data_IF_761902039082
#
_entry.id   IF_761902039082
#
_cell.length_a   1.000
_cell.length_b   1.000
_cell.length_c   1.000
_cell.angle_alpha   90.00
_cell.angle_beta   90.00
_cell.angle_gamma   90.00
#
_symmetry.space_group_name_H-M   'P 1'
#
loop_
_entity.id
_entity.type
_entity.pdbx_description
1 polymer ?
#
# COMPACT_ATOMS: atom_id res chain seq x y z
N UNK A 1 -37.47 -33.42 -3.01
CA UNK A 1 -36.10 -32.87 -2.53
C UNK A 1 -34.86 -32.95 -3.56
N UNK A 2 -34.92 -31.95 -4.84
CA UNK A 2 -33.72 -31.77 -5.07
C UNK A 2 -33.76 -30.07 -5.71
N UNK A 3 -32.63 -29.69 -5.32
CA UNK A 3 -32.63 -28.01 -5.00
C UNK A 3 -31.04 -28.08 -6.26
N UNK A 4 -31.19 -27.42 -7.26
CA UNK A 4 -29.89 -27.41 -7.75
C UNK A 4 -30.21 -26.35 -8.71
N UNK A 5 -29.42 -25.06 -8.19
CA UNK A 5 -29.45 -23.97 -8.70
C UNK A 5 -28.24 -23.33 -7.90
N UNK A 6 -27.70 -22.37 -8.35
CA UNK A 6 -26.96 -21.91 -9.82
C UNK A 6 -25.04 -21.47 -9.79
N UNK A 7 -24.46 -21.66 -10.19
CA UNK A 7 -23.15 -21.09 -10.08
C UNK A 7 -23.48 -20.06 -10.83
N UNK A 8 -22.99 -18.65 -10.09
CA UNK A 8 -22.88 -17.87 -10.96
C UNK A 8 -21.09 -17.60 -11.29
N UNK A 9 -20.96 -18.41 -12.61
CA UNK A 9 -20.00 -18.06 -13.44
C UNK A 9 -20.01 -16.34 -13.33
N UNK A 10 -18.65 -15.97 -12.91
CA UNK A 10 -18.47 -14.65 -13.28
C UNK A 10 -17.86 -14.28 -14.33
N UNK A 11 -18.48 -14.07 -15.82
CA UNK A 11 -17.37 -13.79 -16.51
C UNK A 11 -17.46 -12.41 -16.81
N UNK A 12 -16.01 -12.06 -16.43
CA UNK A 12 -15.37 -10.95 -17.08
C UNK A 12 -15.66 -10.48 -18.60
N UNK A 13 -16.62 -10.41 -19.03
CA UNK A 13 -17.09 -10.05 -20.24
C UNK A 13 -16.49 -8.60 -20.35
N UNK A 14 -15.90 -8.21 -21.65
CA UNK A 14 -15.16 -7.13 -22.03
C UNK A 14 -15.77 -6.20 -22.56
N UNK A 15 -16.41 -5.51 -21.90
CA UNK A 15 -16.98 -3.85 -22.94
C UNK A 15 -15.99 -2.58 -23.21
N UNK A 16 -16.00 -2.96 -24.30
CA UNK A 16 -15.27 -1.24 -24.80
C UNK A 16 -16.58 -0.60 -24.99
N UNK A 17 -16.01 0.76 -24.57
CA UNK A 17 -16.92 1.77 -24.84
C UNK A 17 -17.31 2.13 -26.69
N UNK A 18 -17.91 3.33 -27.20
CA UNK A 18 -17.56 3.90 -28.56
C UNK A 18 -16.30 4.25 -28.58
N UNK A 19 -15.69 4.86 -27.20
CA UNK A 19 -14.45 5.96 -27.45
C UNK A 19 -13.08 4.52 -27.26
N UNK A 20 -13.47 3.06 -27.02
CA UNK A 20 -12.40 2.22 -27.08
C UNK A 20 -11.91 2.51 -25.47
N UNK A 21 -12.64 3.02 -24.61
CA UNK A 21 -12.28 3.09 -23.28
C UNK A 21 -12.34 1.44 -22.31
N UNK A 22 -11.98 1.35 -21.81
CA UNK A 22 -12.45 -0.37 -20.91
C UNK A 22 -13.28 0.49 -19.73
N UNK A 23 -14.59 -0.63 -19.84
CA UNK A 23 -15.67 0.08 -19.04
C UNK A 23 -15.22 -0.38 -17.33
N UNK A 24 -15.40 0.05 -16.43
CA UNK A 24 -14.90 -0.17 -15.05
C UNK A 24 -15.97 0.08 -14.45
N UNK A 25 -17.30 -0.90 -14.11
CA UNK A 25 -18.09 -0.98 -12.95
C UNK A 25 -17.61 0.94 -11.88
N UNK A 26 -18.61 1.47 -11.30
CA UNK A 26 -18.89 2.30 -10.30
C UNK A 26 -18.65 1.82 -8.95
N UNK A 27 -17.35 2.70 -8.38
CA UNK A 27 -16.84 2.27 -6.89
C UNK A 27 -17.80 2.55 -5.99
N UNK A 28 -18.84 2.56 -5.28
CA UNK A 28 -19.79 2.99 -3.93
C UNK A 28 -19.47 3.08 -2.53
N UNK A 29 -18.03 2.15 -2.27
CA UNK A 29 -17.68 2.35 -1.23
C UNK A 29 -16.16 2.35 -0.90
N UNK A 30 -15.08 3.00 0.08
CA UNK A 30 -14.29 2.55 0.43
C UNK A 30 -13.51 1.43 0.74
N UNK A 31 -14.03 0.98 0.93
CA UNK A 31 -13.80 -0.49 1.12
C UNK A 31 -13.60 -1.84 0.08
N UNK A 32 -14.70 -1.00 -1.25
CA UNK A 32 -14.37 -1.60 -2.68
C UNK A 32 -13.41 -0.95 -3.34
N UNK A 33 -13.38 0.19 -3.45
CA UNK A 33 -12.30 0.85 -3.92
C UNK A 33 -10.79 0.13 -3.34
N UNK A 34 -10.33 -0.36 -1.80
CA UNK A 34 -9.75 -0.65 -1.59
C UNK A 34 -9.53 -2.45 -1.98
N UNK A 35 -10.50 -2.72 -1.92
CA UNK A 35 -10.64 -4.36 -2.64
C UNK A 35 -10.27 -4.16 -4.12
N UNK A 36 -11.12 -3.34 -4.75
CA UNK A 36 -10.50 -3.36 -6.25
C UNK A 36 -8.85 -3.01 -6.61
N UNK A 37 -8.71 -2.34 -5.35
CA UNK A 37 -6.72 -1.87 -6.04
C UNK A 37 -6.23 -2.72 -5.20
N UNK A 38 -6.31 -3.79 -4.36
CA UNK A 38 -5.55 -5.22 -3.69
C UNK A 38 -5.65 -6.41 -5.18
N UNK A 39 -6.95 -6.34 -5.83
CA UNK A 39 -7.01 -6.97 -6.45
C UNK A 39 -6.43 -6.83 -7.84
N UNK A 40 -6.43 -5.39 -8.59
CA UNK A 40 -5.27 -5.10 -9.59
C UNK A 40 -3.80 -4.85 -9.56
N UNK A 41 -3.77 -5.09 -8.07
CA UNK A 41 -2.24 -5.30 -7.78
C UNK A 41 -1.97 -6.76 -8.07
N UNK A 42 -2.26 -7.53 -7.58
CA UNK A 42 -2.43 -9.10 -8.03
C UNK A 42 -2.31 -9.40 -9.34
N UNK A 43 -3.56 -8.86 -10.02
CA UNK A 43 -3.69 -9.03 -11.21
C UNK A 43 -2.21 -8.29 -11.79
N UNK A 44 -1.80 -7.40 -11.78
CA UNK A 44 -0.42 -7.05 -12.17
C UNK A 44 0.49 -7.66 -12.02
N UNK A 45 0.94 -7.79 -11.17
CA UNK A 45 1.93 -9.32 -10.84
C UNK A 45 2.00 -10.30 -11.36
N UNK A 46 0.35 -11.22 -11.78
CA UNK A 46 0.18 -12.45 -12.49
C UNK A 46 0.32 -11.81 -13.88
N UNK A 47 -0.22 -10.65 -14.52
CA UNK A 47 0.06 -10.66 -16.05
C UNK A 47 1.95 -10.02 -16.20
N UNK A 48 2.60 -10.00 -15.14
CA UNK A 48 4.24 -9.09 -15.84
C UNK A 48 4.64 -10.69 -15.38
N UNK A 49 4.14 -12.30 -14.46
CA UNK A 49 4.90 -13.25 -14.50
C UNK A 49 4.31 -13.37 -15.15
N UNK A 50 3.39 -14.18 -16.21
CA UNK A 50 3.01 -14.04 -16.93
C UNK A 50 3.79 -14.16 -18.16
N UNK A 51 3.91 -12.37 -18.39
CA UNK A 51 4.90 -12.11 -19.32
C UNK A 51 6.33 -12.96 -19.37
N UNK A 52 6.73 -12.47 -18.08
CA UNK A 52 8.01 -13.35 -18.19
C UNK A 52 8.38 -14.80 -18.71
N UNK A 53 7.31 -15.47 -18.43
CA UNK A 53 7.37 -17.24 -18.69
C UNK A 53 7.08 -17.21 -19.57
N UNK A 54 6.48 -16.37 -20.62
CA UNK A 54 6.37 -16.28 -22.17
C UNK A 54 8.05 -15.90 -22.67
N UNK A 55 8.28 -15.26 -22.02
CA UNK A 55 9.48 -14.36 -22.56
C UNK A 55 10.09 -15.52 -22.48
N UNK A 56 10.46 -16.55 -21.83
CA UNK A 56 11.81 -17.61 -21.85
C UNK A 56 11.09 -18.26 -22.72
N UNK A 57 9.63 -18.82 -22.82
CA UNK A 57 9.29 -19.44 -23.72
C UNK A 57 9.40 -19.17 -25.37
N UNK A 58 9.30 -17.51 -25.13
CA UNK A 58 9.59 -16.59 -26.54
C UNK A 58 11.34 -17.31 -27.32
N UNK A 59 12.01 -16.64 -26.60
CA UNK A 59 13.43 -17.41 -26.92
C UNK A 59 13.78 -18.77 -28.01
N UNK A 60 12.69 -19.63 -27.09
CA UNK A 60 13.37 -20.85 -27.49
C UNK A 60 12.22 -21.68 -29.22
N UNK A 61 11.75 -20.16 -29.97
CA UNK A 61 10.98 -20.58 -31.12
C UNK A 61 11.93 -19.56 -31.74
N UNK A 62 11.76 -20.14 -33.34
CA UNK A 62 12.34 -19.56 -34.69
C UNK A 62 11.95 -18.10 -34.73
N UNK A 63 10.53 -17.91 -34.24
CA UNK A 63 9.93 -16.70 -34.59
C UNK A 63 9.91 -16.02 -33.18
N UNK A 64 11.39 -15.45 -32.96
CA UNK A 64 11.21 -14.89 -31.53
C UNK A 64 10.30 -13.91 -31.26
N UNK A 65 10.39 -13.15 -32.37
CA UNK A 65 10.03 -11.41 -32.10
C UNK A 65 8.62 -11.23 -32.68
N UNK A 66 7.58 -12.25 -33.29
CA UNK A 66 6.48 -12.78 -33.63
C UNK A 66 6.01 -13.08 -32.09
N UNK A 67 6.75 -13.66 -31.74
CA UNK A 67 6.12 -14.33 -30.08
C UNK A 67 6.28 -13.45 -28.80
N UNK A 68 6.92 -12.49 -29.02
CA UNK A 68 7.32 -11.44 -27.77
C UNK A 68 6.42 -10.25 -28.55
N UNK A 69 6.16 -9.93 -29.68
CA UNK A 69 5.25 -8.23 -29.72
C UNK A 69 3.80 -9.56 -29.06
N UNK A 70 3.62 -10.83 -29.73
CA UNK A 70 2.16 -11.08 -29.51
C UNK A 70 1.93 -10.97 -27.66
N UNK A 71 3.19 -11.22 -26.81
CA UNK A 71 3.00 -11.49 -25.52
C UNK A 71 2.92 -10.22 -24.90
N UNK A 72 3.93 -8.85 -25.40
CA UNK A 72 4.12 -7.70 -24.95
C UNK A 72 2.25 -6.67 -25.18
N UNK A 73 1.77 -7.40 -26.40
CA UNK A 73 0.33 -6.37 -26.67
C UNK A 73 -0.52 -7.09 -25.73
N UNK A 74 -0.49 -8.61 -25.39
CA UNK A 74 -1.39 -9.41 -24.10
C UNK A 74 -1.18 -8.38 -23.15
N UNK A 75 -0.04 -8.31 -22.36
CA UNK A 75 0.32 -7.61 -21.48
C UNK A 75 -0.02 -6.32 -21.07
N UNK A 76 0.31 -5.66 -22.42
CA UNK A 76 -0.04 -4.30 -22.34
C UNK A 76 -1.66 -4.22 -22.21
N UNK A 77 -2.52 -4.57 -23.11
CA UNK A 77 -4.00 -4.65 -23.21
C UNK A 77 -4.41 -5.23 -21.39
N UNK A 78 -4.16 -5.85 -21.06
CA UNK A 78 -4.23 -6.79 -19.67
C UNK A 78 -4.19 -5.04 -18.26
N UNK A 79 -2.45 -4.74 -18.73
CA UNK A 79 -2.01 -3.04 -17.89
C UNK A 79 -2.59 -2.35 -18.10
N UNK A 80 -3.56 -1.74 -19.40
CA UNK A 80 -4.45 -1.10 -19.78
C UNK A 80 -5.84 -1.23 -19.22
N UNK A 81 -6.32 -1.86 -19.28
CA UNK A 81 -7.41 -2.53 -17.81
C UNK A 81 -7.69 -2.24 -16.85
N UNK A 82 -6.59 -2.69 -16.46
CA UNK A 82 -5.58 -2.66 -15.04
C UNK A 82 -6.11 -1.41 -14.57
N UNK A 83 -5.45 -0.29 -15.36
CA UNK A 83 -4.96 0.99 -14.95
C UNK A 83 -6.48 2.27 -14.99
N UNK A 84 -7.60 1.42 -15.81
CA UNK A 84 -8.52 1.91 -15.34
C UNK A 84 -9.68 1.94 -14.38
N UNK A 85 -9.07 0.23 -14.08
CA UNK A 85 -9.53 -0.24 -12.64
C UNK A 85 -9.19 0.35 -11.45
N UNK A 86 -7.91 0.96 -11.40
CA UNK A 86 -7.35 2.09 -10.37
C UNK A 86 -7.47 3.03 -10.21
N UNK A 87 -7.43 3.96 -11.41
CA UNK A 87 -7.39 5.06 -11.94
C UNK A 87 -9.12 5.16 -11.56
N UNK A 88 -10.48 4.39 -11.35
CA UNK A 88 -11.51 4.45 -11.03
C UNK A 88 -11.53 4.88 -9.14
N UNK A 89 -11.17 3.48 -8.76
CA UNK A 89 -10.81 3.37 -7.50
C UNK A 89 -10.73 4.68 -6.44
N UNK A 90 -9.16 5.17 -7.19
CA UNK A 90 -8.34 5.80 -6.29
C UNK A 90 -8.84 7.38 -6.77
N UNK A 91 -9.98 7.75 -7.98
CA UNK A 91 -10.88 9.01 -8.07
C UNK A 91 -11.94 8.93 -7.09
N UNK A 92 -12.26 7.54 -6.49
CA UNK A 92 -13.09 7.40 -5.71
C UNK A 92 -12.98 7.88 -4.53
N UNK A 93 -11.71 7.35 -4.12
CA UNK A 93 -11.04 7.41 -2.67
C UNK A 93 -10.56 9.18 -2.58
N UNK A 94 -10.74 9.97 -3.46
CA UNK A 94 -10.29 11.65 -3.63
C UNK A 94 -11.36 12.15 -3.47
N UNK A 95 -12.71 11.84 -4.33
CA UNK A 95 -13.77 12.30 -3.80
C UNK A 95 -14.25 12.50 -2.60
N UNK A 96 -14.29 10.99 -1.87
CA UNK A 96 -14.35 10.84 -0.90
C UNK A 96 -13.88 11.96 0.65
N UNK A 97 -12.12 11.16 0.50
CA UNK A 97 -11.37 12.45 1.02
C UNK A 97 -11.91 14.09 0.89
N UNK A 98 -12.25 14.25 -0.08
CA UNK A 98 -12.45 15.63 -0.32
C UNK A 98 -13.76 16.03 0.26
N UNK A 99 -15.03 15.14 -0.06
CA UNK A 99 -16.20 15.29 0.55
C UNK A 99 -15.94 15.66 1.52
N UNK A 100 -15.53 14.82 2.59
CA UNK A 100 -15.51 14.23 4.23
C UNK A 100 -14.18 16.00 4.74
N UNK A 101 -13.74 16.53 4.25
CA UNK A 101 -12.85 17.92 4.48
C UNK A 101 -13.51 18.78 4.42
N UNK A 102 -14.57 19.18 3.07
CA UNK A 102 -15.41 19.80 2.90
C UNK A 102 -16.16 20.06 4.07
N UNK A 103 -17.18 18.57 4.79
CA UNK A 103 -17.75 18.83 6.13
C UNK A 103 -17.20 19.52 7.02
N UNK A 104 -15.68 18.46 6.90
CA UNK A 104 -14.82 19.44 8.34
C UNK A 104 -14.97 20.71 8.26
N UNK A 105 -14.67 21.56 6.95
CA UNK A 105 -14.78 22.72 7.04
C UNK A 105 -15.70 23.41 7.25
N UNK A 106 -16.92 23.12 6.50
CA UNK A 106 -18.03 23.99 7.12
C UNK A 106 -18.53 23.72 8.31
N UNK A 107 -18.35 22.84 9.32
CA UNK A 107 -18.47 22.68 10.70
C UNK A 107 -17.86 23.56 11.28
N UNK A 108 -16.37 23.66 11.10
CA UNK A 108 -15.38 24.75 11.12
C UNK A 108 -15.65 26.23 10.95
N UNK A 109 -16.34 26.34 9.84
CA UNK A 109 -16.71 27.85 9.71
C UNK A 109 -17.71 28.33 10.71
N UNK A 110 -18.73 27.04 10.64
CA UNK A 110 -19.95 27.09 11.60
C UNK A 110 -19.92 27.52 13.31
N UNK A 111 -18.88 26.84 13.43
CA UNK A 111 -18.15 27.25 14.92
C UNK A 111 -17.70 28.32 15.51
N UNK A 112 -16.56 28.78 14.70
CA UNK A 112 -16.08 30.21 14.12
C UNK A 112 -16.89 31.29 14.31
N UNK A 113 -18.50 31.00 13.19
CA UNK A 113 -19.69 32.07 13.54
C UNK A 113 -20.24 32.29 15.18
N UNK A 114 -20.31 30.84 15.02
CA UNK A 114 -20.63 30.88 16.56
C UNK A 114 -20.13 31.59 17.42
N UNK A 115 -18.93 31.25 18.05
CA UNK A 115 -17.93 31.98 18.76
C UNK A 115 -18.08 33.23 18.39
N UNK A 116 -17.57 33.76 16.81
CA UNK A 116 -17.69 35.50 16.82
C UNK A 116 -18.83 36.17 16.94
N UNK A 117 -20.27 35.24 16.70
CA UNK A 117 -21.30 35.67 17.06
C UNK A 117 -21.67 35.73 19.03
N UNK A 118 -20.65 34.96 19.66
CA UNK A 118 -21.03 34.77 21.23
C UNK A 118 -19.94 36.09 21.70
N UNK A 119 -18.76 36.29 21.29
CA UNK A 119 -17.99 37.40 21.28
C UNK A 119 -18.58 38.44 21.00
N UNK A 120 -19.46 38.55 20.14
CA UNK A 120 -19.65 40.45 20.16
C UNK A 120 -21.24 40.24 20.69
N UNK A 121 -22.11 39.03 21.35
CA UNK A 121 -23.32 39.49 22.00
C UNK A 121 -22.56 39.95 23.77
N UNK A 122 -21.46 39.30 23.68
CA UNK A 122 -20.63 39.25 24.95
C UNK A 122 -20.22 40.87 25.06
N UNK A 123 -21.54 41.61 26.37
CA UNK A 123 -20.97 42.56 26.48
C UNK A 123 -19.91 43.07 27.05
N UNK A 124 -19.07 44.43 26.24
CA UNK A 124 -17.48 44.46 27.05
C UNK A 124 -18.00 45.19 28.71
N UNK A 125 -17.14 44.45 29.14
CA UNK A 125 -16.92 44.76 30.62
C UNK A 125 -16.51 45.74 31.08
N UNK A 126 -17.58 46.68 31.45
CA UNK A 126 -16.94 47.80 31.51
C UNK A 126 -16.36 49.02 31.99
N UNK A 127 -15.27 49.26 31.22
CA UNK A 127 -14.19 49.81 31.49
C UNK A 127 -14.19 50.94 32.29
N UNK A 128 -13.52 51.24 33.19
CA UNK A 128 -13.60 51.93 34.61
C UNK A 128 -13.30 53.32 34.01
N UNK A 129 -14.03 54.12 33.96
CA UNK A 129 -13.17 55.97 33.21
C UNK A 129 -12.53 55.98 34.43
N UNK A 130 -10.97 56.04 33.99
CA UNK A 130 -10.39 56.87 35.18
C UNK A 130 -9.78 58.37 34.54
N UNK A 131 -10.03 59.52 35.04
CA UNK A 131 -9.77 60.83 34.52
C UNK A 131 -8.35 61.19 33.49
N UNK A 132 -7.85 62.18 33.10
CA UNK A 132 -6.86 62.12 32.04
C UNK A 132 -5.71 62.19 32.25
N UNK A 133 -4.62 61.18 32.22
CA UNK A 133 -3.55 60.69 31.72
C UNK A 133 -2.50 60.09 32.79
N UNK A 134 -1.52 59.58 32.65
CA UNK A 134 -0.71 59.25 31.82
C UNK A 134 -0.62 57.98 31.10
N UNK A 135 0.38 58.57 30.03
CA UNK A 135 0.37 57.42 28.96
C UNK A 135 -0.16 56.13 28.86
N UNK A 136 -0.75 55.28 27.51
CA UNK A 136 -1.37 54.47 27.70
C UNK A 136 -0.41 53.07 28.31
N UNK A 137 -0.95 52.30 29.00
CA UNK A 137 -0.42 51.57 29.74
C UNK A 137 0.36 50.04 28.42
N UNK A 138 1.32 50.16 28.91
CA UNK A 138 1.86 49.32 27.97
C UNK A 138 1.05 47.70 27.88
N UNK A 139 1.56 47.67 26.83
CA UNK A 139 0.36 46.50 26.32
C UNK A 139 0.40 44.92 27.31
N UNK A 140 -0.14 44.52 27.93
CA UNK A 140 -0.56 43.54 29.01
C UNK A 140 -0.59 42.37 28.39
N UNK A 141 0.61 42.08 27.55
CA UNK A 141 1.10 40.53 27.01
C UNK A 141 2.46 40.80 27.29
N UNK A 142 3.13 39.02 26.94
CA UNK A 142 4.56 39.43 26.85
C UNK A 142 5.35 40.13 25.93
N UNK A 143 6.31 40.59 25.94
CA UNK A 143 7.07 41.42 25.43
C UNK A 143 7.53 40.85 24.38
N UNK A 144 7.67 41.15 23.31
CA UNK A 144 8.37 40.72 21.96
C UNK A 144 9.58 40.10 21.85
N UNK A 145 10.30 40.61 22.97
CA UNK A 145 12.08 40.25 23.53
C UNK A 145 11.42 39.08 24.20
N UNK A 146 10.30 38.81 25.21
CA UNK A 146 9.72 37.66 26.09
C UNK A 146 9.67 36.49 25.10
N UNK A 147 8.62 36.37 24.07
CA UNK A 147 8.33 35.82 23.37
C UNK A 147 9.30 35.31 22.36
N UNK A 148 10.50 35.97 21.70
CA UNK A 148 11.65 35.69 21.10
C UNK A 148 12.43 34.69 21.89
N UNK A 149 12.82 35.10 23.52
CA UNK A 149 13.27 34.00 24.70
C UNK A 149 13.16 33.31 24.65
N UNK A 150 11.38 32.89 24.61
CA UNK A 150 10.44 31.88 24.88
C UNK A 150 11.02 30.75 23.87
N UNK A 151 11.17 31.42 22.57
CA UNK A 151 10.92 30.74 21.13
C UNK A 151 12.79 29.86 21.35
N UNK A 152 13.70 31.04 21.39
CA UNK A 152 14.61 30.85 21.64
C UNK A 152 15.02 29.51 22.37
N UNK A 153 14.52 29.50 23.71
CA UNK A 153 14.47 28.55 24.78
C UNK A 153 13.71 27.04 24.70
N UNK A 154 13.20 27.49 23.27
CA UNK A 154 12.01 26.02 22.92
C UNK A 154 13.34 25.61 21.97
N UNK A 155 13.86 26.25 20.84
CA UNK A 155 14.67 26.00 19.99
C UNK A 155 15.42 25.07 20.55
N UNK A 156 16.14 25.49 21.95
CA UNK A 156 17.56 25.16 21.92
C UNK A 156 17.33 23.52 22.99
N UNK A 157 15.45 23.68 24.02
CA UNK A 157 15.31 22.02 24.16
C UNK A 157 14.98 21.12 23.25
N UNK A 158 14.15 21.79 21.96
CA UNK A 158 14.13 20.87 20.55
C UNK A 158 15.71 20.23 20.35
N UNK A 159 16.56 21.20 20.08
CA UNK A 159 17.94 21.05 19.69
C UNK A 159 18.63 20.01 20.63
N UNK A 160 18.25 20.09 22.02
CA UNK A 160 19.01 19.33 23.03
C UNK A 160 18.53 18.27 22.90
N UNK A 161 17.13 17.44 22.51
CA UNK A 161 16.30 16.50 22.91
C UNK A 161 16.91 15.80 21.50
N UNK A 162 16.51 16.31 20.08
CA UNK A 162 17.39 15.96 18.73
C UNK A 162 18.89 15.39 19.07
N UNK A 163 19.74 16.26 19.44
CA UNK A 163 21.11 15.67 20.11
C UNK A 163 20.96 14.23 21.10
N UNK A 164 20.13 14.14 21.83
CA UNK A 164 20.14 13.20 22.36
C UNK A 164 19.34 11.65 22.04
N UNK A 165 18.48 12.22 21.14
CA UNK A 165 17.72 10.71 20.73
C UNK A 165 18.55 10.21 18.79
N UNK A 166 19.33 11.43 18.35
CA UNK A 166 20.05 10.96 17.56
C UNK A 166 21.07 9.42 17.41
N UNK A 167 21.61 9.42 18.44
CA UNK A 167 22.44 8.36 18.91
C UNK A 167 20.82 7.00 19.34
N UNK A 168 20.47 7.67 19.79
CA UNK A 168 19.25 6.32 19.89
C UNK A 168 18.51 5.89 18.72
N UNK A 169 18.52 6.85 17.85
CA UNK A 169 17.52 6.28 16.41
C UNK A 169 18.60 5.58 15.44
N UNK A 170 20.67 6.30 15.85
CA UNK A 170 21.25 5.54 14.86
C UNK A 170 21.34 4.02 15.50
N UNK A 171 20.89 3.85 16.86
CA UNK A 171 21.39 2.29 17.13
C UNK A 171 20.47 1.27 16.95
N UNK A 172 18.92 2.05 16.93
CA UNK A 172 17.68 1.48 16.70
C UNK A 172 17.52 0.81 15.18
N UNK A 173 18.23 1.68 14.14
CA UNK A 173 18.61 1.65 12.91
C UNK A 173 19.86 0.54 12.33
N UNK A 174 21.01 0.44 13.52
CA UNK A 174 22.00 -0.11 13.13
C UNK A 174 21.20 -1.81 13.94
N UNK A 175 20.18 -1.97 14.77
CA UNK A 175 19.97 -3.05 15.52
C UNK A 175 18.93 -3.75 14.49
N UNK A 176 18.18 -3.08 13.48
CA UNK A 176 17.17 -3.18 12.89
C UNK A 176 17.75 -3.96 11.48
N UNK A 177 18.89 -3.27 10.81
CA UNK A 177 19.77 -3.81 10.05
C UNK A 177 20.53 -5.19 10.18
N UNK A 178 20.62 -5.25 11.52
CA UNK A 178 21.50 -6.75 12.24
C UNK A 178 20.21 -7.87 12.18
N UNK A 179 18.85 -7.43 13.06
CA UNK A 179 18.03 -8.19 12.69
C UNK A 179 17.49 -9.07 11.38
N UNK A 180 17.50 -8.19 10.02
CA UNK A 180 16.79 -8.52 9.11
C UNK A 180 18.55 -9.21 8.19
N UNK A 181 19.33 -8.78 8.57
CA UNK A 181 20.62 -9.53 7.93
C UNK A 181 20.56 -10.82 8.71
N UNK A 182 20.00 -11.17 9.92
CA UNK A 182 20.09 -12.60 10.90
C UNK A 182 18.80 -13.20 9.86
N UNK A 183 17.65 -12.47 9.91
CA UNK A 183 16.37 -13.09 9.19
C UNK A 183 16.73 -13.97 7.68
N UNK A 184 17.52 -12.83 7.28
CA UNK A 184 17.92 -13.88 5.52
C UNK A 184 18.87 -15.14 5.57
N UNK A 185 19.82 -14.71 6.52
CA UNK A 185 20.23 -15.59 7.11
C UNK A 185 20.10 -17.32 7.22
N UNK A 186 18.95 -16.76 8.39
CA UNK A 186 18.20 -17.75 8.86
C UNK A 186 17.30 -18.68 7.98
N UNK A 187 16.38 -17.41 6.81
CA UNK A 187 15.72 -18.21 5.96
C UNK A 187 16.81 -19.34 4.99
N UNK A 188 17.97 -18.69 4.47
CA UNK A 188 19.25 -19.45 3.52
C UNK A 188 19.10 -20.91 4.33
N UNK A 189 19.77 -20.56 5.52
CA UNK A 189 19.98 -21.81 6.05
C UNK A 189 18.65 -22.92 6.06
N UNK A 190 17.58 -22.84 6.71
CA UNK A 190 16.40 -23.42 6.49
C UNK A 190 16.23 -24.09 5.04
N UNK A 191 16.01 -22.62 4.01
CA UNK A 191 16.40 -23.70 2.17
C UNK A 191 16.93 -24.54 2.27
N UNK A 192 18.43 -24.63 3.03
CA UNK A 192 19.17 -25.48 2.28
C UNK A 192 19.12 -26.49 2.91
N UNK A 193 18.75 -26.63 4.03
CA UNK A 193 18.44 -27.67 5.58
C UNK A 193 16.77 -28.49 4.52
N UNK A 194 16.16 -27.72 4.13
CA UNK A 194 14.62 -28.52 3.35
C UNK A 194 15.03 -28.87 2.18
N UNK A 195 16.16 -28.34 1.43
CA UNK A 195 16.45 -29.13 0.39
C UNK A 195 17.70 -30.09 0.34
N UNK A 196 18.17 -30.03 1.09
CA UNK A 196 19.38 -31.11 1.63
C UNK A 196 18.37 -32.29 1.88
N UNK A 197 17.06 -32.50 2.81
CA UNK A 197 16.28 -33.55 3.39
C UNK A 197 15.52 -33.74 2.02
N UNK A 198 15.09 -32.84 1.49
CA UNK A 198 14.35 -33.51 0.12
C UNK A 198 14.98 -34.12 -1.18
N UNK A 199 16.77 -33.75 -1.00
CA UNK A 199 17.76 -34.70 -1.68
C UNK A 199 17.45 -36.11 -1.26
N UNK A 200 17.82 -35.84 -0.01
CA UNK A 200 17.80 -37.68 0.71
C UNK A 200 16.86 -38.42 0.79
N UNK A 201 15.49 -37.71 0.91
CA UNK A 201 14.42 -38.86 0.77
C UNK A 201 14.04 -39.11 -0.71
N UNK A 202 14.70 -38.27 -1.86
CA UNK A 202 14.13 -38.45 -3.28
C UNK A 202 15.33 -39.98 -3.42
N UNK A 203 16.71 -39.79 -2.87
CA UNK A 203 17.87 -40.56 -2.86
C UNK A 203 17.25 -41.91 -2.34
N UNK A 204 16.79 -41.63 -1.00
CA UNK A 204 16.41 -42.71 -0.60
C UNK A 204 14.90 -43.74 -1.18
N UNK A 205 14.15 -42.71 -1.94
CA UNK A 205 12.84 -43.49 -2.32
C UNK A 205 13.29 -44.07 -3.67
N UNK A 206 14.43 -43.65 -4.05
CA UNK A 206 15.02 -43.97 -6.25
C UNK A 206 15.67 -45.29 -5.27
N UNK A 207 16.54 -45.05 -4.17
CA UNK A 207 17.09 -46.62 -4.11
C UNK A 207 15.85 -47.72 -3.23
N UNK A 208 14.89 -47.33 -3.11
CA UNK A 208 13.63 -48.30 -2.77
C UNK A 208 12.88 -49.00 -3.72
N UNK A 209 13.03 -47.70 -4.79
CA UNK A 209 12.62 -48.21 -6.12
C UNK A 209 13.25 -49.23 -6.80
N UNK A 210 14.51 -48.70 -7.09
CA UNK A 210 15.36 -49.61 -7.70
C UNK A 210 15.82 -51.13 -6.58
N UNK A 211 15.33 -51.57 -5.77
CA UNK A 211 15.77 -52.45 -5.09
C UNK A 211 14.15 -52.87 -5.15
N UNK A 212 12.92 -52.76 -5.69
CA UNK A 212 11.79 -53.41 -5.41
C UNK A 212 11.23 -53.65 -6.97
N UNK A 213 12.25 -53.54 -7.89
CA UNK A 213 11.95 -53.80 -9.47
C UNK A 213 11.91 -55.81 -9.17
N UNK A 214 10.64 -56.44 -9.83
CA UNK A 214 10.72 -58.00 -10.01
C UNK A 214 11.26 -58.09 -11.28
N UNK A 215 12.84 -59.19 -11.17
CA UNK A 215 13.68 -59.50 -12.44
C UNK A 215 11.91 -60.73 -12.99
N UNK A 216 12.39 -60.02 -14.51
CA UNK A 216 10.96 -60.86 -15.14
C UNK A 216 11.56 -61.15 -16.90
N UNK A 217 12.08 -62.25 -17.00
CA UNK A 217 12.08 -62.91 -17.91
C UNK A 217 12.97 -64.02 -18.10
N UNK A 218 12.39 -65.29 -17.66
CA UNK A 218 12.01 -66.66 -17.96
C UNK A 218 11.29 -66.94 -19.34
N UNK A 219 11.77 -67.45 -20.48
CA UNK A 219 11.15 -67.73 -21.57
C UNK A 219 11.39 -69.30 -21.40
N UNK A 220 10.53 -69.97 -21.51
CA UNK A 220 10.70 -72.02 -21.39
C UNK A 220 11.53 -72.82 -22.06
N UNK A 221 11.43 -73.77 -21.68
CA UNK A 221 11.80 -75.07 -22.74
C UNK A 221 10.61 -75.61 -23.73
N UNK A 222 11.42 -75.73 -24.96
CA UNK A 222 11.32 -76.89 -25.68
C UNK A 222 12.44 -77.02 -27.07
#
# INVERSE_FOLDING_TARGET
MALVLSACAHQGGTALDEVGAPQVPATLSVDEADAKLKLAASEREAAENEFAAREQECYNKFFVNSCLDKAKEKRRLILVRLRAVEAEANHFKRAESVRLRDIDLAKTQEDARLDAEQRAAAVPKPVKVVAPEPAPPKPQGKSVAEREAEHAAKLQKLAAEEAAEAPRRAAREAQFAKKQAEAVARQKRVAQRLAERQAEADAKAAKAAAASTPATAVPPAK
#
